data_IF_968317665477
#
_entry.id   IF_968317665477
#
_cell.length_a   1.000
_cell.length_b   1.000
_cell.length_c   1.000
_cell.angle_alpha   90.00
_cell.angle_beta   90.00
_cell.angle_gamma   90.00
#
_symmetry.space_group_name_H-M   'P 1'
#
loop_
_entity.id
_entity.type
_entity.pdbx_description
1 polymer ?
#
# COMPACT_ATOMS: atom_id res chain seq x y z
N UNK A 1 -2.91 4.05 12.83
CA UNK A 1 -3.73 4.92 11.65
C UNK A 1 -4.06 6.18 12.63
N UNK A 2 -4.84 6.08 13.17
CA UNK A 2 -5.17 6.97 14.21
C UNK A 2 -5.41 8.55 13.97
N UNK A 3 -5.67 9.38 14.25
CA UNK A 3 -6.24 10.89 13.91
C UNK A 3 -6.51 11.15 12.31
N UNK A 4 -5.24 10.40 11.62
CA UNK A 4 -4.72 10.90 9.88
C UNK A 4 -5.77 10.50 9.17
N UNK A 5 -6.28 9.46 9.92
CA UNK A 5 -7.75 9.05 9.15
C UNK A 5 -9.08 9.61 8.91
N UNK A 6 -9.02 10.67 9.41
CA UNK A 6 -10.18 11.43 10.31
C UNK A 6 -9.97 12.87 9.53
N UNK A 7 -8.57 13.42 8.91
CA UNK A 7 -8.52 14.75 8.23
C UNK A 7 -9.08 14.53 7.03
N UNK A 8 -10.10 15.38 6.65
CA UNK A 8 -11.24 15.54 5.41
C UNK A 8 -10.67 16.06 4.28
N UNK A 9 -9.37 16.65 4.30
CA UNK A 9 -8.54 17.20 2.88
C UNK A 9 -7.50 16.75 2.91
N UNK A 10 -6.92 15.38 3.70
CA UNK A 10 -5.83 15.28 3.33
C UNK A 10 -5.96 14.03 1.79
N UNK A 11 -5.12 14.84 0.85
CA UNK A 11 -4.88 14.48 -0.61
C UNK A 11 -3.66 13.80 -0.63
N UNK A 12 -2.56 13.99 0.48
CA UNK A 12 -1.45 13.34 0.32
C UNK A 12 -1.13 13.31 1.64
N UNK A 13 -0.50 11.92 1.72
CA UNK A 13 0.06 10.90 2.92
C UNK A 13 1.34 10.61 2.67
N UNK A 14 2.40 10.20 3.37
CA UNK A 14 3.86 10.02 3.29
C UNK A 14 4.24 9.41 4.43
N UNK A 15 4.10 7.70 4.21
CA UNK A 15 4.68 7.37 5.71
C UNK A 15 6.37 7.31 5.15
N UNK A 16 7.34 7.55 5.52
CA UNK A 16 8.65 7.03 5.30
C UNK A 16 9.51 6.67 6.55
N UNK A 17 10.54 6.16 6.35
CA UNK A 17 11.22 4.96 7.49
C UNK A 17 10.38 4.74 8.90
N UNK A 18 10.87 5.32 10.18
CA UNK A 18 10.65 5.12 11.31
C UNK A 18 8.89 5.87 11.70
N UNK A 19 7.85 5.94 10.37
CA UNK A 19 6.94 6.60 10.53
C UNK A 19 5.83 5.98 11.90
N UNK A 20 6.27 4.70 12.33
CA UNK A 20 5.56 4.50 13.74
C UNK A 20 6.93 4.02 14.69
N UNK A 21 6.18 3.41 15.37
CA UNK A 21 6.92 2.66 16.91
C UNK A 21 7.58 1.47 16.04
N UNK A 22 8.94 1.25 16.55
CA UNK A 22 9.49 0.02 16.37
C UNK A 22 8.81 -1.44 16.62
N UNK A 23 7.84 -1.20 17.37
CA UNK A 23 7.09 -2.50 17.85
C UNK A 23 5.50 -2.91 17.05
N UNK A 24 5.40 -1.87 15.75
CA UNK A 24 4.29 -1.39 14.51
C UNK A 24 4.71 -2.71 13.80
N UNK A 25 3.94 -3.87 14.00
CA UNK A 25 4.09 -4.69 12.50
C UNK A 25 3.07 -5.11 11.75
N UNK A 26 1.57 -4.07 11.86
CA UNK A 26 0.67 -4.10 10.90
C UNK A 26 -0.05 -2.81 11.00
N UNK A 27 0.15 -2.77 9.12
CA UNK A 27 0.14 -1.08 8.93
C UNK A 27 -1.59 -1.59 8.57
N UNK A 28 -2.60 -0.74 8.97
CA UNK A 28 -3.90 -0.63 9.01
C UNK A 28 -4.95 0.48 8.30
N UNK A 29 -5.57 0.89 7.18
CA UNK A 29 -6.05 1.64 7.03
C UNK A 29 -7.80 1.35 6.74
N UNK A 30 -8.67 1.89 7.71
CA UNK A 30 -10.06 1.35 8.26
C UNK A 30 -10.62 1.66 7.39
N UNK A 31 -12.01 1.62 7.27
CA UNK A 31 -13.23 1.61 6.39
C UNK A 31 -14.11 3.16 6.77
N UNK A 32 -13.89 3.81 5.76
CA UNK A 32 -13.85 5.35 5.69
C UNK A 32 -12.70 6.31 5.95
N UNK A 33 -11.53 5.51 6.41
CA UNK A 33 -10.19 6.37 6.37
C UNK A 33 -10.13 6.87 5.40
N UNK A 34 -9.42 8.49 5.58
CA UNK A 34 -9.03 9.07 4.66
C UNK A 34 -9.57 9.08 3.28
N UNK A 35 -10.95 9.84 3.41
CA UNK A 35 -12.02 10.11 2.33
C UNK A 35 -11.44 11.03 1.33
N UNK A 36 -10.36 11.57 1.05
CA UNK A 36 -10.06 12.66 0.11
C UNK A 36 -8.57 12.64 -0.30
N UNK A 37 -7.86 11.32 0.12
CA UNK A 37 -6.49 10.60 -0.28
C UNK A 37 -6.33 10.13 -1.68
N UNK A 38 -5.64 10.41 -1.99
CA UNK A 38 -5.61 10.61 -3.67
C UNK A 38 -4.04 10.12 -4.03
N UNK A 39 -3.04 10.45 -2.94
CA UNK A 39 -1.70 9.85 -3.29
C UNK A 39 -0.81 9.20 -1.55
N UNK A 40 -0.50 7.95 -2.19
CA UNK A 40 -0.06 7.07 -0.51
C UNK A 40 1.28 6.69 -1.05
N UNK A 41 2.29 7.52 -0.55
CA UNK A 41 3.38 7.60 -0.41
C UNK A 41 4.11 6.25 0.83
N UNK A 42 5.03 5.20 0.49
CA UNK A 42 5.20 4.24 1.77
C UNK A 42 6.72 3.77 1.57
N UNK A 43 7.66 4.47 2.30
CA UNK A 43 9.39 4.14 1.94
C UNK A 43 10.21 3.23 2.94
N UNK A 44 10.60 2.56 3.13
CA UNK A 44 11.10 2.21 3.96
C UNK A 44 10.78 1.46 5.52
N UNK A 45 9.67 1.25 5.26
CA UNK A 45 8.60 0.70 6.88
C UNK A 45 8.83 -0.84 6.97
N UNK A 46 10.69 -1.46 7.19
CA UNK A 46 11.42 -2.65 7.58
C UNK A 46 10.33 -3.18 8.41
N UNK A 47 9.87 -2.78 9.42
CA UNK A 47 9.69 -3.71 10.45
C UNK A 47 7.81 -3.99 10.22
N UNK A 48 7.13 -3.07 8.66
CA UNK A 48 6.04 -3.70 8.60
C UNK A 48 5.83 -5.16 8.21
N UNK A 49 5.30 -5.96 8.62
CA UNK A 49 5.33 -7.15 8.33
C UNK A 49 3.53 -7.39 7.59
N UNK A 50 2.87 -6.87 7.88
CA UNK A 50 1.31 -6.89 7.61
C UNK A 50 0.70 -5.80 6.77
N UNK A 51 -0.34 -5.62 5.80
CA UNK A 51 -0.65 -4.47 5.53
C UNK A 51 -2.50 -5.39 5.45
N UNK A 52 -3.23 -4.09 6.03
CA UNK A 52 -4.86 -4.07 5.69
C UNK A 52 -5.10 -3.11 4.97
N UNK A 53 -6.11 -3.28 4.57
CA UNK A 53 -7.10 -2.27 3.48
C UNK A 53 -8.29 -3.08 4.14
N UNK A 54 -9.14 -2.28 4.60
CA UNK A 54 -10.55 -2.50 4.84
C UNK A 54 -11.42 -1.87 3.67
N UNK A 55 -12.55 -2.45 3.35
CA UNK A 55 -13.52 -2.53 2.80
C UNK A 55 -13.88 -0.80 2.62
N UNK A 56 -13.96 0.08 1.96
CA UNK A 56 -14.12 1.74 2.03
C UNK A 56 -13.16 2.49 2.69
N UNK A 57 -12.03 2.04 2.69
CA UNK A 57 -10.84 2.60 3.25
C UNK A 57 -10.33 3.43 1.88
N UNK A 58 -10.20 4.53 1.65
CA UNK A 58 -9.31 5.45 0.52
C UNK A 58 -10.59 5.63 -0.35
N UNK A 59 -11.34 6.00 -0.56
CA UNK A 59 -12.07 5.80 -1.81
C UNK A 59 -11.44 6.68 -3.41
N UNK A 60 -10.77 7.76 -2.80
CA UNK A 60 -10.33 8.39 -4.09
C UNK A 60 -8.59 8.29 -4.30
N UNK A 61 -8.30 6.93 -3.83
CA UNK A 61 -6.55 7.21 -4.03
C UNK A 61 -6.58 6.63 -5.18
N UNK A 62 -5.70 7.55 -5.77
CA UNK A 62 -5.15 7.08 -7.43
C UNK A 62 -3.96 6.73 -7.35
N UNK A 63 -2.97 7.18 -6.55
CA UNK A 63 -1.61 7.23 -6.75
C UNK A 63 -1.21 6.22 -5.87
N UNK A 64 -0.73 4.92 -5.65
CA UNK A 64 -0.10 4.20 -4.66
C UNK A 64 1.69 3.83 -4.97
N UNK A 65 2.60 4.21 -3.94
CA UNK A 65 3.71 4.01 -4.27
C UNK A 65 4.33 3.05 -2.83
N UNK A 66 4.96 2.08 -3.45
CA UNK A 66 5.52 1.16 -2.14
C UNK A 66 7.06 0.81 -2.29
N UNK A 67 8.13 1.19 -1.08
CA UNK A 67 9.09 1.02 -2.09
C UNK A 67 10.04 0.77 -0.54
N UNK A 68 10.89 -0.08 -0.77
CA UNK A 68 12.32 -0.46 0.08
C UNK A 68 10.67 -0.80 1.53
N UNK A 69 9.62 -1.67 1.54
CA UNK A 69 9.19 -2.00 2.87
C UNK A 69 9.56 -3.91 2.94
N UNK A 70 10.70 -4.12 3.19
CA UNK A 70 11.31 -5.46 2.76
C UNK A 70 10.40 -6.26 3.93
N UNK A 71 10.12 -5.90 4.86
CA UNK A 71 9.34 -6.96 6.21
C UNK A 71 7.93 -7.67 5.08
N UNK A 72 7.06 -6.52 4.18
CA UNK A 72 6.03 -7.07 3.83
C UNK A 72 6.14 -8.08 2.71
N UNK A 73 5.51 -9.59 2.72
CA UNK A 73 5.97 -10.58 1.74
C UNK A 73 4.40 -10.81 0.90
N UNK A 74 3.34 -10.13 1.26
CA UNK A 74 1.99 -10.30 1.12
C UNK A 74 1.25 -8.78 0.57
N UNK A 75 1.11 -9.00 -0.76
CA UNK A 75 -0.53 -7.64 -0.38
C UNK A 75 -1.86 -7.98 0.12
N UNK A 76 -2.27 -7.13 0.47
CA UNK A 76 -3.55 -6.93 0.84
C UNK A 76 -4.83 -7.09 0.13
N UNK A 77 -5.28 -8.41 0.28
CA UNK A 77 -6.58 -8.22 -0.47
C UNK A 77 -7.53 -7.36 -0.97
N UNK A 78 -8.09 -6.46 0.50
CA UNK A 78 -8.30 -5.09 0.24
C UNK A 78 -7.94 -3.99 -1.25
N UNK A 79 -6.26 -4.27 -1.41
CA UNK A 79 -6.29 -3.35 -2.63
C UNK A 79 -6.99 -3.93 -4.00
N UNK A 80 -8.04 -4.59 -3.65
CA UNK A 80 -9.10 -4.76 -5.09
C UNK A 80 -10.21 -3.88 -4.59
N UNK A 81 -9.88 -3.21 -3.70
CA UNK A 81 -11.40 -2.56 -3.20
C UNK A 81 -10.79 -0.75 -3.90
N UNK A 82 -9.74 -1.11 -3.59
CA UNK A 82 -9.32 0.44 -4.51
C UNK A 82 -9.63 0.65 -6.13
N UNK A 83 -10.55 0.68 -6.57
CA UNK A 83 -11.14 1.28 -7.78
C UNK A 83 -10.94 1.96 -8.58
N UNK A 84 -10.60 3.03 -7.66
CA UNK A 84 -9.93 4.78 -8.01
C UNK A 84 -8.67 4.48 -8.48
N UNK A 85 -7.60 3.37 -8.12
CA UNK A 85 -6.30 3.63 -8.29
C UNK A 85 -5.90 3.41 -9.68
N UNK A 86 -5.11 4.36 -10.03
CA UNK A 86 -4.63 4.37 -11.57
C UNK A 86 -3.37 4.35 -11.85
N UNK A 87 -2.67 4.74 -10.75
CA UNK A 87 -0.88 4.57 -10.71
C UNK A 87 -0.53 3.33 -9.26
N UNK A 88 -0.01 2.66 -9.42
CA UNK A 88 1.12 1.67 -8.60
C UNK A 88 2.34 1.33 -9.10
N UNK A 89 3.48 1.59 -8.04
CA UNK A 89 4.59 2.06 -7.99
C UNK A 89 5.02 0.89 -6.77
N UNK A 90 5.17 -0.75 -7.01
CA UNK A 90 6.36 -1.64 -6.38
C UNK A 90 7.66 -1.80 -6.56
N UNK A 91 8.87 -1.43 -5.67
CA UNK A 91 10.34 -1.69 -5.69
C UNK A 91 10.77 -1.87 -4.73
N UNK A 92 11.64 -2.25 -4.89
CA UNK A 92 12.63 -2.92 -3.47
C UNK A 92 12.64 -3.56 -2.86
N UNK A 93 11.27 -4.09 -3.11
CA UNK A 93 10.58 -5.05 -2.17
C UNK A 93 11.36 -6.57 -2.08
N UNK A 94 11.02 -7.59 -0.83
CA UNK A 94 11.45 -8.50 -0.62
C UNK A 94 11.15 -9.49 -2.18
N UNK A 95 12.07 -10.24 -2.27
CA UNK A 95 12.15 -11.86 -3.49
C UNK A 95 10.64 -12.34 -3.47
N UNK A 96 10.08 -12.35 -2.29
CA UNK A 96 9.10 -13.00 -2.21
C UNK A 96 7.54 -12.16 -2.56
N UNK A 97 7.43 -11.12 -2.08
CA UNK A 97 6.55 -10.14 -2.13
C UNK A 97 6.56 -9.95 -3.77
N UNK A 98 7.90 -9.89 -4.58
CA UNK A 98 8.17 -9.64 -6.05
C UNK A 98 7.77 -11.07 -6.70
N UNK A 99 7.95 -11.95 -6.32
CA UNK A 99 7.68 -13.23 -6.98
C UNK A 99 6.07 -13.23 -6.96
N UNK A 100 5.27 -12.76 -5.77
CA UNK A 100 3.59 -13.43 -6.00
C UNK A 100 3.28 -12.10 -6.59
N UNK A 101 3.87 -11.07 -7.20
CA UNK A 101 3.01 -9.76 -7.87
C UNK A 101 3.20 -9.92 -9.17
N UNK A 102 4.19 -10.91 -9.65
CA UNK A 102 4.44 -11.17 -11.19
C UNK A 102 2.68 -11.66 -11.86
N UNK A 103 2.70 -11.97 -13.40
CA UNK A 103 1.28 -11.94 -14.05
C UNK A 103 0.97 -13.46 -13.70
N UNK A 104 1.68 -14.52 -13.46
CA UNK A 104 2.01 -15.82 -12.97
C UNK A 104 1.84 -15.55 -11.38
N UNK A 105 1.90 -14.54 -10.33
CA UNK A 105 2.27 -14.95 -9.29
C UNK A 105 0.55 -14.80 -8.21
N UNK A 106 0.55 -15.50 -6.72
CA UNK A 106 -0.73 -15.48 -6.20
C UNK A 106 -1.63 -14.07 -6.05
N UNK A 107 -0.47 -12.71 -6.02
CA UNK A 107 -1.04 -11.84 -5.50
C UNK A 107 -1.48 -10.63 -6.60
N UNK A 108 -0.92 -10.64 -8.04
CA UNK A 108 -1.81 -10.33 -9.41
C UNK A 108 -3.42 -10.10 -9.37
N UNK A 109 -3.75 -11.05 -9.39
CA UNK A 109 -5.06 -10.69 -8.94
C UNK A 109 -5.46 -9.78 -8.28
N UNK A 110 -5.04 -9.32 -7.08
CA UNK A 110 -4.92 -7.96 -6.33
C UNK A 110 -4.59 -6.54 -7.26
N UNK A 111 -3.67 -6.61 -7.77
CA UNK A 111 -3.29 -5.67 -8.40
C UNK A 111 -3.47 -5.27 -9.81
N UNK A 112 -3.93 -6.04 -10.56
CA UNK A 112 -4.40 -6.36 -12.28
C UNK A 112 -5.11 -5.00 -12.56
N UNK A 113 -6.39 -5.07 -11.72
CA UNK A 113 -7.03 -3.97 -12.00
C UNK A 113 -6.66 -2.44 -12.35
N UNK A 114 -5.12 -2.35 -11.89
CA UNK A 114 -4.67 -1.01 -12.00
C UNK A 114 -4.03 -0.90 -13.54
N UNK A 115 -4.40 0.33 -14.26
CA UNK A 115 -3.95 0.48 -15.57
C UNK A 115 -2.38 1.28 -16.01
N UNK A 116 -1.77 1.50 -14.96
CA UNK A 116 -0.46 1.79 -14.55
C UNK A 116 0.21 1.19 -13.22
N UNK A 117 1.14 -0.09 -13.82
CA UNK A 117 1.70 -0.58 -12.96
C UNK A 117 3.29 -0.72 -13.37
N UNK A 118 4.17 -0.12 -12.21
CA UNK A 118 5.47 0.06 -12.35
C UNK A 118 6.35 -1.16 -10.92
N UNK A 119 6.47 -2.68 -11.76
CA UNK A 119 7.17 -3.00 -10.66
C UNK A 119 8.37 -3.22 -10.88
N UNK A 120 9.50 -2.63 -9.94
CA UNK A 120 10.91 -2.59 -10.06
C UNK A 120 11.58 -3.74 -9.45
N UNK A 121 12.97 -3.69 -9.37
CA UNK A 121 13.62 -5.01 -9.08
C UNK A 121 13.84 -5.32 -7.84
N UNK A 122 13.65 -6.42 -7.23
CA UNK A 122 13.82 -7.35 -6.14
C UNK A 122 15.04 -6.62 -5.30
N UNK A 123 15.07 -6.53 -4.29
CA UNK A 123 16.32 -6.54 -2.73
C UNK A 123 17.12 -7.86 -2.53
#
# INVERSE_FOLDING_TARGET
MGILEKIPNLTTLRLINEAFEENTKILVFSKGGFPSLEFLFVYGMREITEWRVEEGAMPSLCRLHIEYCRGLTTLPDGLRYLTNLRELTITGMSKELHSRIQEDGEDFCKIQHVPSLVVGEAY
#
